data_IF_439312550754
#
_entry.id   IF_439312550754
#
_cell.length_a   1.000
_cell.length_b   1.000
_cell.length_c   1.000
_cell.angle_alpha   90.00
_cell.angle_beta   90.00
_cell.angle_gamma   90.00
#
_symmetry.space_group_name_H-M   'P 1'
#
loop_
_entity.id
_entity.type
_entity.pdbx_description
1 polymer ?
#
# COMPACT_ATOMS: atom_id res chain seq x y z
N UNK A 1 -3.03 -3.73 15.30
CA UNK A 1 -1.70 -3.61 14.03
C UNK A 1 -0.57 -3.57 15.13
N UNK A 2 0.67 -3.55 14.67
CA UNK A 2 2.01 -3.59 15.70
C UNK A 2 2.40 -2.07 14.50
N UNK A 3 2.99 -1.53 14.77
CA UNK A 3 3.66 -0.73 13.85
C UNK A 3 4.82 -0.96 12.82
N UNK A 4 5.05 -2.28 13.48
CA UNK A 4 5.87 -3.10 12.33
C UNK A 4 5.71 -4.15 11.62
N UNK A 5 4.07 -3.97 10.87
CA UNK A 5 3.49 -4.94 10.58
C UNK A 5 3.21 -4.61 9.27
N UNK A 6 3.15 -5.65 8.15
CA UNK A 6 3.90 -5.25 6.94
C UNK A 6 2.23 -4.48 6.34
N UNK A 7 2.20 -3.42 5.87
CA UNK A 7 0.82 -2.82 5.24
C UNK A 7 1.11 -2.59 4.06
N UNK A 8 0.12 -2.59 3.26
CA UNK A 8 0.25 -2.73 1.56
C UNK A 8 -1.14 -1.76 1.22
N UNK A 9 -0.90 -0.43 0.92
CA UNK A 9 -1.86 0.13 0.32
C UNK A 9 -1.96 0.56 -0.83
N UNK A 10 -2.89 -0.27 -1.35
CA UNK A 10 -3.10 -0.29 -3.00
C UNK A 10 -3.86 1.34 -3.39
N UNK A 11 -3.47 2.07 -4.31
CA UNK A 11 -4.09 3.18 -4.86
C UNK A 11 -3.60 4.33 -4.02
N UNK A 12 -2.46 4.10 -3.62
CA UNK A 12 -1.78 5.55 -2.65
C UNK A 12 -1.53 6.87 -3.34
N UNK A 13 -1.87 7.02 -4.17
CA UNK A 13 -1.50 8.26 -5.26
C UNK A 13 -3.12 8.69 -4.78
N UNK A 14 -4.06 8.48 -4.74
CA UNK A 14 -5.65 8.56 -4.96
C UNK A 14 -5.42 9.62 -3.83
N UNK A 15 -6.81 10.35 -3.82
CA UNK A 15 -7.31 11.05 -2.53
C UNK A 15 -7.34 10.62 -1.06
N UNK A 16 -7.96 8.98 -1.21
CA UNK A 16 -8.30 8.15 -0.07
C UNK A 16 -6.24 7.56 0.21
N UNK A 17 -6.01 7.02 -0.41
CA UNK A 17 -4.91 6.43 -0.51
C UNK A 17 -3.75 6.94 -0.12
N UNK A 18 -3.64 8.98 -0.33
CA UNK A 18 -2.67 9.46 0.00
C UNK A 18 -2.81 9.76 1.48
N UNK A 19 -4.00 10.04 1.71
CA UNK A 19 -4.46 10.29 3.26
C UNK A 19 -4.60 9.33 4.09
N UNK A 20 -4.33 8.08 3.81
CA UNK A 20 -3.78 7.02 4.69
C UNK A 20 -2.74 6.26 4.97
N UNK A 21 -1.72 7.01 3.79
CA UNK A 21 -0.23 6.76 3.86
C UNK A 21 0.07 8.21 5.20
N UNK A 22 -0.16 8.72 4.54
CA UNK A 22 0.43 10.25 5.82
C UNK A 22 0.07 10.08 7.18
N UNK A 23 -1.55 9.46 7.38
CA UNK A 23 -1.69 8.91 8.68
C UNK A 23 -0.89 7.76 9.41
N UNK A 24 -0.46 6.74 8.67
CA UNK A 24 0.28 5.49 8.92
C UNK A 24 1.66 5.96 9.44
N UNK A 25 2.31 6.92 8.33
CA UNK A 25 3.50 7.69 8.52
C UNK A 25 3.66 8.35 9.92
N UNK A 26 2.48 9.50 10.20
CA UNK A 26 2.44 10.09 11.14
C UNK A 26 2.15 9.11 12.26
N UNK A 27 1.89 7.91 12.60
CA UNK A 27 1.42 7.21 13.72
C UNK A 27 2.83 6.10 13.68
N UNK A 28 3.78 6.70 13.26
CA UNK A 28 5.13 5.82 12.92
C UNK A 28 5.15 4.29 12.86
N UNK A 29 4.02 4.21 11.80
CA UNK A 29 4.58 2.38 10.86
C UNK A 29 5.47 2.58 10.09
N UNK A 30 6.36 1.36 10.13
CA UNK A 30 7.66 1.69 9.56
C UNK A 30 7.80 0.56 8.05
N UNK A 31 6.35 -0.05 8.32
CA UNK A 31 6.51 -1.59 7.02
C UNK A 31 5.65 -1.05 6.05
N UNK A 32 5.76 -0.04 5.44
CA UNK A 32 4.56 0.93 4.62
C UNK A 32 5.24 0.21 3.05
N UNK A 33 4.07 -0.76 2.48
CA UNK A 33 4.02 -1.15 1.28
C UNK A 33 3.54 -0.22 0.15
N UNK A 34 4.00 0.42 -0.46
CA UNK A 34 3.03 0.86 -1.79
C UNK A 34 3.89 0.51 -2.70
N UNK A 35 3.04 0.61 -4.13
CA UNK A 35 3.18 0.23 -5.36
C UNK A 35 2.32 1.07 -6.71
N UNK A 36 2.88 1.92 -7.31
CA UNK A 36 2.35 2.64 -8.59
C UNK A 36 1.43 1.41 -8.97
N UNK A 37 -0.07 1.93 -10.04
CA UNK A 37 -0.75 1.30 -10.59
C UNK A 37 0.22 0.69 -11.91
N UNK A 38 0.96 1.44 -12.39
CA UNK A 38 2.16 0.91 -13.80
C UNK A 38 2.89 -0.77 -13.26
N UNK A 39 2.92 -0.83 -12.14
CA UNK A 39 4.03 -1.74 -11.39
C UNK A 39 2.99 -3.12 -10.82
N UNK A 40 1.72 -2.70 -10.84
CA UNK A 40 1.07 -3.47 -10.08
C UNK A 40 -1.01 -3.35 -10.48
N UNK A 41 -0.73 -4.18 -11.52
CA UNK A 41 -2.48 -3.98 -11.88
C UNK A 41 -3.69 -4.96 -11.22
N UNK A 42 -4.24 -4.43 -10.72
CA UNK A 42 -5.24 -5.25 -9.35
C UNK A 42 -6.19 -5.58 -10.61
N UNK A 43 -6.40 -5.25 -11.54
CA UNK A 43 -7.38 -5.66 -12.18
C UNK A 43 -6.91 -7.33 -12.95
N UNK A 44 -5.23 -7.57 -13.14
CA UNK A 44 -4.89 -8.97 -13.53
C UNK A 44 -4.72 -9.35 -12.00
N UNK A 45 -5.12 -10.49 -11.78
CA UNK A 45 -5.56 -11.91 -10.60
C UNK A 45 -3.87 -12.35 -10.99
N UNK A 46 -3.12 -12.42 -11.76
CA UNK A 46 -1.71 -13.41 -11.72
C UNK A 46 -0.87 -12.56 -11.40
N UNK A 47 -0.53 -10.90 -11.85
CA UNK A 47 -0.08 -10.15 -11.02
C UNK A 47 -0.35 -10.13 -9.80
N UNK A 48 -1.73 -9.99 -9.51
CA UNK A 48 -1.67 -9.86 -7.80
C UNK A 48 -0.98 -10.91 -7.25
N UNK A 49 -1.30 -12.46 -7.63
CA UNK A 49 -0.54 -13.79 -6.82
C UNK A 49 0.56 -13.65 -6.78
N UNK A 50 1.87 -13.30 -7.74
CA UNK A 50 2.68 -13.38 -8.35
C UNK A 50 3.43 -11.64 -6.75
N UNK A 51 2.45 -11.04 -6.65
CA UNK A 51 3.12 -9.78 -5.44
C UNK A 51 2.69 -10.07 -4.23
N UNK A 52 1.77 -11.12 -3.23
CA UNK A 52 1.91 -11.46 -2.40
C UNK A 52 2.36 -12.80 -2.20
#
# INVERSE_FOLDING_TARGET
MKKSDKIFVAGHRGMVGSAVVRRLESESFTNLLTRDRSHLDLSDESAVAKFF
#
